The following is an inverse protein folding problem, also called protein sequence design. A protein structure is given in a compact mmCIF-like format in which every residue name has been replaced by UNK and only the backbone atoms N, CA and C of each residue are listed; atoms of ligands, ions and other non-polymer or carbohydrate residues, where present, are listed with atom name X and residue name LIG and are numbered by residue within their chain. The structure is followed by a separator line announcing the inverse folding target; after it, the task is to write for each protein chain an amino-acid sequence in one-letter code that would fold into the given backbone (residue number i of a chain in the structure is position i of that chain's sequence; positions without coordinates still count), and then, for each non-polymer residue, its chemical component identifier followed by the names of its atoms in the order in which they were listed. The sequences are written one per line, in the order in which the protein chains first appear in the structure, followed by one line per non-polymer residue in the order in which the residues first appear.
data_IF_309601738751
#
_entry.id   IF_309601738751
#
_cell.length_a   1.000
_cell.length_b   1.000
_cell.length_c   1.000
_cell.angle_alpha   90.00
_cell.angle_beta   90.00
_cell.angle_gamma   90.00
#
_symmetry.space_group_name_H-M   'P 1'
#
loop_
_entity.id
_entity.type
_entity.pdbx_description
1 polymer ?
#
# COMPACT_ATOMS: atom_id res chain seq x y z
N UNK A 1 3.25 -7.44 -23.73
CA UNK A 1 2.70 -7.64 -22.35
C UNK A 1 2.82 -6.77 -21.38
N UNK A 2 1.86 -5.94 -21.20
CA UNK A 2 1.96 -4.56 -20.07
C UNK A 2 1.87 -4.70 -18.43
N UNK A 3 2.88 -4.30 -18.22
CA UNK A 3 3.55 -4.40 -16.76
C UNK A 3 2.93 -3.10 -16.30
N UNK A 4 2.30 -3.68 -14.70
CA UNK A 4 1.81 -2.55 -13.58
C UNK A 4 2.25 -3.21 -12.11
N UNK A 5 3.43 -2.22 -11.41
CA UNK A 5 3.87 -2.51 -10.34
C UNK A 5 3.12 -1.58 -9.05
N UNK A 6 2.27 -2.17 -8.00
CA UNK A 6 2.00 -1.83 -6.91
C UNK A 6 2.62 -1.31 -5.94
N UNK A 7 2.54 -0.82 -4.65
CA UNK A 7 3.28 -1.09 -3.75
C UNK A 7 2.50 0.08 -2.81
N UNK A 8 2.44 0.09 -1.63
CA UNK A 8 1.96 0.59 -0.27
C UNK A 8 2.45 2.07 -0.22
N UNK A 9 3.15 2.27 -0.26
CA UNK A 9 3.99 3.89 -0.51
C UNK A 9 5.53 3.80 -0.73
N UNK A 10 5.98 5.10 -1.54
CA UNK A 10 6.91 5.20 -1.25
C UNK A 10 7.91 6.67 -1.16
N UNK A 11 8.04 6.43 0.10
CA UNK A 11 8.27 7.64 0.91
C UNK A 11 9.51 7.62 2.08
N UNK A 12 10.49 6.41 1.94
CA UNK A 12 11.52 6.37 2.22
C UNK A 12 11.88 5.18 1.85
N UNK A 13 13.74 4.99 2.73
CA UNK A 13 14.19 3.65 1.87
C UNK A 13 14.19 2.77 2.90
N UNK A 14 13.13 1.62 2.75
CA UNK A 14 13.54 0.38 3.11
C UNK A 14 13.41 -0.96 2.62
N UNK A 15 13.21 -1.81 3.66
CA UNK A 15 13.24 -3.42 2.45
C UNK A 15 12.09 -3.30 1.49
N UNK A 16 11.25 -2.84 1.41
CA UNK A 16 9.77 -3.04 0.57
C UNK A 16 10.13 -2.10 -0.20
N UNK A 17 11.00 -0.69 -0.21
CA UNK A 17 11.07 -0.40 -1.36
C UNK A 17 12.01 -0.60 -2.21
N UNK A 18 12.82 -1.51 -1.41
CA UNK A 18 14.12 -1.70 -2.18
C UNK A 18 13.41 -3.27 -3.20
N UNK A 19 12.68 -3.72 -2.87
CA UNK A 19 11.91 -4.52 -3.92
C UNK A 19 11.06 -4.16 -4.82
N UNK A 20 10.64 -2.90 -4.38
CA UNK A 20 9.99 -2.39 -5.71
C UNK A 20 10.82 -1.22 -6.94
N UNK A 21 12.29 -1.07 -6.03
CA UNK A 21 13.24 -0.98 -6.74
C UNK A 21 13.71 -1.61 -8.10
N UNK A 22 14.00 -3.38 -7.60
CA UNK A 22 14.67 -4.21 -8.13
C UNK A 22 13.47 -4.55 -8.84
N UNK A 23 12.14 -4.54 -8.95
CA UNK A 23 11.16 -4.76 -9.32
C UNK A 23 11.22 -3.48 -10.97
N UNK A 24 11.39 -2.67 -10.79
CA UNK A 24 11.54 -1.45 -11.50
C UNK A 24 12.68 -1.82 -12.64
N UNK A 25 13.66 -2.02 -11.98
CA UNK A 25 14.87 -2.51 -12.87
C UNK A 25 15.05 -3.41 -13.83
N UNK A 26 13.63 -4.30 -13.30
CA UNK A 26 13.52 -5.45 -14.54
C UNK A 26 12.07 -5.30 -15.31
N UNK A 27 11.40 -3.90 -14.83
CA UNK A 27 10.20 -3.42 -15.92
C UNK A 27 10.43 -1.88 -15.95
N UNK A 28 11.12 -1.46 -16.84
CA UNK A 28 11.38 0.32 -16.78
C UNK A 28 10.11 1.09 -17.05
N UNK A 29 9.73 0.18 -17.98
CA UNK A 29 8.66 0.62 -18.54
C UNK A 29 7.33 0.44 -18.03
N UNK A 30 7.36 -0.24 -16.76
CA UNK A 30 6.25 -0.55 -16.16
C UNK A 30 5.73 0.84 -14.89
N UNK A 31 4.43 0.92 -15.34
CA UNK A 31 4.11 2.74 -14.20
C UNK A 31 3.97 1.66 -12.54
N UNK A 32 4.36 2.54 -11.96
CA UNK A 32 4.42 2.39 -10.28
C UNK A 32 3.21 2.82 -9.41
N UNK A 33 2.26 2.40 -9.36
CA UNK A 33 1.28 3.30 -8.18
C UNK A 33 1.15 2.29 -6.95
N UNK A 34 1.00 3.93 -6.37
CA UNK A 34 1.44 3.94 -4.87
C UNK A 34 0.77 4.84 -4.12
N UNK A 35 0.16 4.89 -3.12
CA UNK A 35 -0.44 5.74 -2.36
C UNK A 35 -0.23 6.97 -2.06
N UNK A 36 1.36 7.18 -1.90
CA UNK A 36 2.00 8.70 -1.37
C UNK A 36 3.64 8.14 -1.68
N UNK A 37 4.58 9.06 -2.50
CA UNK A 37 5.27 9.22 -3.05
C UNK A 37 5.68 10.46 -2.51
N UNK A 38 7.82 10.52 -2.71
CA UNK A 38 8.01 11.39 -1.87
C UNK A 38 9.65 11.44 -2.50
N UNK A 39 9.73 12.34 -3.44
CA UNK A 39 10.92 12.46 -4.30
C UNK A 39 12.38 12.70 -3.54
N UNK A 40 12.10 13.52 -2.22
CA UNK A 40 12.96 13.66 -1.49
C UNK A 40 13.39 12.65 -0.18
N UNK A 41 12.82 11.66 -0.40
CA UNK A 41 13.15 11.12 0.79
C UNK A 41 13.04 9.45 0.20
N UNK A 42 13.53 9.51 -0.65
CA UNK A 42 13.65 7.98 -1.95
C UNK A 42 14.18 7.87 -3.34
N UNK A 43 15.95 7.59 -3.51
CA UNK A 43 15.73 7.51 -4.63
C UNK A 43 16.58 6.44 -5.55
N UNK A 44 16.66 6.61 -6.59
CA UNK A 44 16.84 5.49 -7.57
C UNK A 44 14.99 5.33 -8.57
N UNK A 45 14.09 6.14 -8.35
CA UNK A 45 12.57 6.19 -9.42
C UNK A 45 12.56 7.55 -9.78
N UNK A 46 13.72 8.16 -10.16
CA UNK A 46 13.81 9.50 -10.89
C UNK A 46 13.84 9.37 -12.57
N UNK A 47 13.79 7.87 -13.19
CA UNK A 47 13.17 8.41 -14.52
C UNK A 47 11.56 7.05 -14.68
N UNK A 48 11.02 6.84 -12.89
CA UNK A 48 9.71 6.08 -13.15
C UNK A 48 8.73 6.06 -13.24
N UNK A 49 7.78 5.96 -14.37
CA UNK A 49 6.42 6.33 -13.92
C UNK A 49 5.39 6.00 -13.06
N UNK A 50 5.69 7.11 -11.88
CA UNK A 50 5.09 6.88 -10.60
C UNK A 50 3.56 7.69 -10.92
N UNK A 51 2.66 6.88 -10.47
CA UNK A 51 0.96 7.27 -10.19
C UNK A 51 0.44 7.08 -8.92
N UNK A 52 0.50 8.13 -8.02
CA UNK A 52 -0.14 7.98 -6.80
C UNK A 52 -1.60 8.38 -6.38
N UNK A 53 -2.19 7.83 -5.74
CA UNK A 53 -3.73 7.94 -5.01
C UNK A 53 -3.71 9.58 -4.90
N UNK A 54 -5.15 9.94 -4.52
CA UNK A 54 -5.59 11.18 -3.85
C UNK A 54 -5.24 11.06 -2.81
N UNK A 55 -4.55 10.39 -2.13
CA UNK A 55 -3.72 10.37 -0.64
C UNK A 55 -2.59 10.89 -0.71
N UNK A 56 -1.82 11.28 -1.95
CA UNK A 56 -0.73 11.79 -2.13
C UNK A 56 -0.63 13.55 -1.61
N UNK A 57 -1.97 13.97 -1.63
CA UNK A 57 -2.53 15.34 -1.07
C UNK A 57 -2.20 15.17 0.65
N UNK A 58 -2.35 14.45 0.73
CA UNK A 58 -2.41 13.96 2.50
C UNK A 58 -1.31 14.37 3.25
N UNK A 59 -0.64 14.88 4.50
CA UNK A 59 0.36 14.80 4.94
C UNK A 59 0.93 13.14 4.91
N UNK A 60 2.35 13.16 5.14
CA UNK A 60 2.97 12.00 4.56
C UNK A 60 2.64 11.31 6.93
N UNK A 61 2.44 12.44 7.85
CA UNK A 61 1.57 11.61 9.15
C UNK A 61 0.61 10.94 9.45
N UNK A 62 -0.53 11.11 8.61
CA UNK A 62 -1.66 10.76 8.18
C UNK A 62 -1.28 9.13 7.59
N UNK A 63 -0.20 8.50 6.50
CA UNK A 63 -0.41 7.29 6.55
C UNK A 63 -0.54 6.31 7.58
N UNK A 64 -0.45 5.97 8.76
CA UNK A 64 -0.61 4.86 9.13
C UNK A 64 -1.84 4.94 10.17
N UNK A 65 -2.54 5.85 9.93
CA UNK A 65 -4.01 6.24 10.04
C UNK A 65 -5.07 6.34 9.02
N UNK A 66 -4.86 5.96 8.43
CA UNK A 66 -6.08 5.73 7.04
C UNK A 66 -5.88 4.13 6.08
N UNK A 67 -5.61 3.42 6.60
CA UNK A 67 -5.33 1.75 6.20
C UNK A 67 -6.94 1.59 5.49
N UNK A 68 -7.65 1.88 5.87
CA UNK A 68 -9.55 1.98 4.98
C UNK A 68 -9.64 2.67 4.21
N UNK A 69 -8.82 4.08 4.22
CA UNK A 69 -9.07 4.59 2.73
C UNK A 69 -7.76 4.45 1.97
N UNK A 70 -6.59 3.57 2.14
CA UNK A 70 -5.48 3.38 1.15
C UNK A 70 -6.51 1.90 0.49
N UNK A 71 -7.09 1.03 1.05
CA UNK A 71 -7.49 -0.54 0.81
C UNK A 71 -8.73 0.15 -0.51
N UNK A 72 -9.75 1.30 -0.36
CA UNK A 72 -10.57 1.83 -0.77
C UNK A 72 -9.90 2.41 -2.36
N UNK A 73 -8.59 3.66 -1.83
CA UNK A 73 -7.82 4.07 -3.11
C UNK A 73 -7.36 2.80 -3.96
N UNK A 74 -6.92 1.64 -3.29
CA UNK A 74 -5.97 0.87 -4.32
C UNK A 74 -7.44 -0.33 -4.93
N UNK A 75 -8.36 -0.42 -4.44
CA UNK A 75 -10.00 -1.26 -4.58
C UNK A 75 -10.36 -0.20 -5.68
N UNK A 76 -9.93 1.11 -6.09
CA UNK A 76 -10.49 1.89 -7.38
C UNK A 76 -9.31 1.76 -8.72
N UNK A 77 -8.26 1.52 -7.83
CA UNK A 77 -7.53 1.39 -9.43
C UNK A 77 -7.84 0.61 -10.51
N UNK A 78 -8.01 1.12 -11.83
CA UNK A 78 -8.30 0.60 -13.07
C UNK A 78 -6.98 0.08 -13.34
N UNK A 79 -6.96 -1.40 -13.79
CA UNK A 79 -5.74 -2.08 -13.74
C UNK A 79 -5.63 -3.13 -15.38
N UNK A 80 -7.32 -2.87 -15.73
CA UNK A 80 -7.77 -3.64 -16.51
C UNK A 80 -7.00 -3.95 -18.02
N UNK A 81 -6.21 -2.62 -18.39
CA UNK A 81 -5.29 -2.62 -19.41
C UNK A 81 -4.22 -3.43 -19.46
N UNK A 82 -3.74 -3.98 -18.11
CA UNK A 82 -2.47 -4.56 -17.87
C UNK A 82 -2.44 -6.55 -18.11
N UNK A 83 -1.71 -6.77 -18.42
CA UNK A 83 -1.41 -8.58 -18.38
C UNK A 83 -0.78 -9.00 -17.42
N UNK A 84 -0.14 -8.23 -16.39
CA UNK A 84 0.83 -8.63 -15.61
C UNK A 84 0.65 -7.63 -14.53
N UNK A 85 -0.10 -7.72 -13.46
CA UNK A 85 0.39 -6.64 -11.90
C UNK A 85 1.24 -7.47 -11.19
N UNK A 86 2.38 -6.50 -10.55
CA UNK A 86 2.68 -6.85 -9.78
C UNK A 86 2.76 -6.27 -8.59
N UNK A 87 1.97 -6.48 -7.11
CA UNK A 87 2.57 -6.02 -5.76
C UNK A 87 3.31 -6.52 -4.88
N UNK A 88 3.87 -5.58 -4.27
CA UNK A 88 4.93 -5.10 -3.09
C UNK A 88 4.50 -4.87 -2.49
N UNK A 89 3.90 -5.42 -1.20
CA UNK A 89 2.99 -5.10 -0.52
C UNK A 89 2.75 -5.85 1.09
N UNK A 90 3.03 -5.13 2.30
CA UNK A 90 3.03 -5.22 3.43
C UNK A 90 1.54 -4.57 3.94
N UNK A 91 0.66 -4.19 3.31
CA UNK A 91 -0.46 -3.49 3.51
C UNK A 91 -1.37 -3.36 2.97
N UNK A 92 -2.62 -2.39 2.29
CA UNK A 92 -3.53 -2.52 1.46
C UNK A 92 -3.25 -2.79 0.14
N UNK A 93 -2.05 -2.35 -0.53
CA UNK A 93 -1.57 -2.13 -1.84
C UNK A 93 -2.24 -4.00 -2.59
N UNK A 94 -1.83 -4.75 -2.29
CA UNK A 94 -2.24 -6.21 -2.15
C UNK A 94 -3.24 -6.06 -2.51
N UNK A 95 -4.42 -6.12 -2.29
CA UNK A 95 -5.82 -5.78 -2.54
C UNK A 95 -6.75 -5.03 -3.51
N UNK A 96 -5.61 -5.14 -4.40
CA UNK A 96 -5.58 -3.84 -5.96
C UNK A 96 -6.78 -5.06 -6.61
N UNK A 97 -7.73 -4.62 -7.67
CA UNK A 97 -8.67 -5.15 -8.67
C UNK A 97 -7.85 -5.60 -9.62
N UNK A 98 -8.10 -7.06 -10.43
CA UNK A 98 -7.99 -7.15 -11.91
C UNK A 98 -9.02 -7.67 -12.35
N UNK A 99 -8.52 -7.40 -13.94
CA UNK A 99 -9.54 -8.52 -14.57
C UNK A 99 -9.27 -9.88 -14.60
N UNK A 100 -9.95 -10.85 -15.32
CA UNK A 100 -9.90 -12.31 -14.93
C UNK A 100 -8.82 -12.67 -15.99
N UNK A 101 -8.61 -11.79 -16.87
CA UNK A 101 -7.07 -12.04 -17.66
C UNK A 101 -5.77 -11.34 -17.59
N UNK A 102 -5.80 -10.63 -16.24
CA UNK A 102 -4.39 -10.28 -15.65
C UNK A 102 -4.37 -11.34 -14.63
N UNK A 103 -2.78 -11.65 -15.02
CA UNK A 103 -2.40 -12.38 -14.03
C UNK A 103 -1.90 -11.38 -12.62
N UNK A 104 -1.61 -11.59 -11.45
CA UNK A 104 -1.56 -10.84 -10.38
C UNK A 104 -0.65 -11.68 -9.46
N UNK A 105 0.45 -11.12 -9.45
CA UNK A 105 1.43 -11.67 -7.98
C UNK A 105 1.57 -11.00 -7.14
N UNK A 106 1.81 -11.20 -6.15
CA UNK A 106 1.80 -10.64 -4.84
C UNK A 106 3.09 -10.83 -4.37
N UNK A 107 3.82 -10.56 -4.27
CA UNK A 107 5.36 -10.01 -3.22
C UNK A 107 4.93 -9.48 -1.72
N UNK A 108 4.37 -10.46 -1.00
CA UNK A 108 3.58 -10.27 0.36
C UNK A 108 4.86 -10.55 1.55
N UNK A 109 5.19 -9.28 1.56
CA UNK A 109 6.14 -8.41 3.02
C UNK A 109 5.56 -9.32 4.25
N UNK A 110 6.24 -8.58 5.62
CA UNK A 110 5.62 -9.26 6.77
C UNK A 110 3.99 -8.73 6.84
N UNK A 111 2.88 -9.89 6.85
CA UNK A 111 1.60 -9.08 7.12
C UNK A 111 1.63 -8.19 8.58
N UNK A 112 0.49 -7.24 7.90
CA UNK A 112 0.64 -5.96 8.15
C UNK A 112 0.23 -6.33 10.52
N UNK A 113 0.96 -5.95 10.78
CA UNK A 113 1.21 -6.16 12.12
C UNK A 113 0.08 -5.83 13.27
N UNK A 114 -1.14 -4.79 13.06
CA UNK A 114 -1.72 -4.28 13.13
C UNK A 114 -2.96 -4.79 13.48
N UNK A 115 -2.89 -5.79 11.99
CA UNK A 115 -4.52 -6.65 11.19
C UNK A 115 -4.52 -8.00 12.11
N UNK A 116 -3.01 -8.30 12.37
CA UNK A 116 -2.55 -9.72 12.44
C UNK A 116 -1.98 -10.02 13.50
N UNK A 117 -0.97 -10.16 13.64
CA UNK A 117 0.54 -10.18 14.45
C UNK A 117 -0.07 -9.70 15.86
N UNK A 118 0.11 -8.02 16.23
CA UNK A 118 -0.21 -7.55 17.10
C UNK A 118 -1.24 -6.59 17.15
N UNK A 119 -2.25 -7.10 16.93
CA UNK A 119 -4.24 -6.57 16.98
C UNK A 119 -4.71 -6.40 18.22
N UNK A 120 -4.07 -7.62 19.49
CA UNK A 120 -4.73 -7.23 20.46
C UNK A 120 -3.65 -5.90 21.38
N UNK A 121 -2.32 -5.92 21.04
CA UNK A 121 -1.74 -4.79 21.49
C UNK A 121 -2.23 -3.63 20.65
N UNK A 122 -2.56 -3.13 19.92
CA UNK A 122 -2.45 -1.93 18.76
C UNK A 122 -4.42 -1.77 19.23
N UNK A 123 -5.29 -2.72 20.02
CA UNK A 123 -6.40 -2.47 21.03
C UNK A 123 -6.10 -1.93 22.21
N UNK A 124 -5.11 -2.59 22.87
CA UNK A 124 -4.69 -2.24 24.12
C UNK A 124 -3.97 -0.62 23.96
N UNK A 125 -3.13 -0.75 23.16
CA UNK A 125 -2.38 0.56 23.23
C UNK A 125 -2.44 1.52 21.67
N UNK A 126 -3.68 1.95 21.23
CA UNK A 126 -3.73 2.43 19.64
C UNK A 126 -2.35 3.70 19.39
N UNK A 127 -1.86 4.16 20.39
CA UNK A 127 -0.79 5.21 20.34
C UNK A 127 -1.40 6.64 19.49
N UNK A 128 -2.47 6.66 20.02
CA UNK A 128 -3.44 7.78 19.51
C UNK A 128 -3.57 8.97 20.98
N UNK A 129 -3.70 10.30 20.53
CA UNK A 129 -3.96 11.13 21.54
C UNK A 129 -5.28 10.44 22.35
N UNK A 130 -5.17 10.74 23.82
CA UNK A 130 -6.05 10.13 24.83
C UNK A 130 -7.89 10.44 24.11
N UNK A 131 -7.93 11.24 24.08
CA UNK A 131 -9.59 11.77 23.73
C UNK A 131 -9.83 10.75 21.99
N UNK A 132 -8.72 10.40 21.23
CA UNK A 132 -9.29 9.47 20.31
C UNK A 132 -9.07 7.45 19.78
N UNK A 133 -8.66 7.49 21.50
CA UNK A 133 -8.06 5.92 21.46
C UNK A 133 -9.46 5.32 21.06
N UNK A 134 -10.92 5.57 21.97
CA UNK A 134 -11.72 4.81 21.64
C UNK A 134 -12.59 4.58 19.96
N UNK A 135 -12.08 5.44 19.29
CA UNK A 135 -12.36 5.44 17.76
C UNK A 135 -11.43 4.85 17.34
N UNK A 136 -10.00 4.77 17.17
CA UNK A 136 -8.97 3.76 16.60
C UNK A 136 -9.59 2.32 17.23
N UNK A 137 -9.92 2.18 18.32
CA UNK A 137 -10.64 0.79 18.48
C UNK A 137 -11.93 0.34 17.97
N UNK A 138 -12.62 1.29 17.52
CA UNK A 138 -13.73 0.52 17.21
C UNK A 138 -13.14 0.79 15.56
N UNK A 139 -12.59 1.45 15.43
CA UNK A 139 -12.17 1.24 13.28
C UNK A 139 -11.50 0.14 13.50
N UNK A 140 -10.76 -0.52 14.36
CA UNK A 140 -9.89 -1.67 14.33
C UNK A 140 -11.07 -2.84 14.69
N UNK A 141 -11.58 -2.93 15.45
CA UNK A 141 -12.92 -3.98 15.06
C UNK A 141 -13.40 -4.21 13.99
N UNK A 142 -13.72 -2.78 13.76
CA UNK A 142 -14.76 -2.83 12.74
C UNK A 142 -14.58 -3.44 11.07
N UNK A 143 -12.79 -2.84 10.80
CA UNK A 143 -12.35 -2.68 9.91
C UNK A 143 -11.21 -3.79 9.90
N UNK A 144 -11.26 -5.02 10.64
CA UNK A 144 -10.12 -6.14 10.84
C UNK A 144 -10.88 -7.27 9.90
N UNK A 145 -12.08 -7.26 10.28
CA UNK A 145 -12.65 -8.75 9.43
C UNK A 145 -12.68 -8.08 7.70
N UNK A 146 -13.14 -7.16 7.08
CA UNK A 146 -12.76 -7.09 5.67
C UNK A 146 -11.15 -6.94 5.48
N UNK A 147 -10.42 -5.94 6.31
CA UNK A 147 -9.67 -5.97 5.41
C UNK A 147 -8.39 -7.27 6.00
N UNK A 148 -8.45 -8.32 6.47
CA UNK A 148 -7.85 -9.50 6.56
C UNK A 148 -8.24 -10.62 5.59
N UNK A 149 -9.49 -10.31 4.49
CA UNK A 149 -9.89 -10.65 3.32
C UNK A 149 -9.02 -10.09 2.24
#
# INVERSE_FOLDING_TARGET
MKVAIVCDWLTGIGGAERVVYELHKMYPDAPIYTSQYDSNGISGFEDADIRTTSLQRLPKRFKKILPALRAWEFGRLDLSEYDLVISSSGAEAKGVKTNKNTIHICYCHAPTHYYWIRHDEYLAHPGFPRGLNWLARLGLKILVGPLRR
#
